data_IF_968043930160
#
_entry.id   IF_968043930160
#
_cell.length_a   1.000
_cell.length_b   1.000
_cell.length_c   1.000
_cell.angle_alpha   90.00
_cell.angle_beta   90.00
_cell.angle_gamma   90.00
#
_symmetry.space_group_name_H-M   'P 1'
#
loop_
_entity.id
_entity.type
_entity.pdbx_description
1 polymer ?
#
# COMPACT_ATOMS: atom_id res chain seq x y z
N UNK A 1 1.47 -8.23 -12.84
CA UNK A 1 0.96 -8.74 -11.45
C UNK A 1 -0.48 -8.45 -11.45
N UNK A 2 -1.02 -9.33 -10.85
CA UNK A 2 -2.61 -8.80 -10.31
C UNK A 2 -2.35 -7.74 -8.59
N UNK A 3 -3.19 -7.46 -7.97
CA UNK A 3 -3.64 -6.56 -7.39
C UNK A 3 -2.70 -7.34 -5.77
N UNK A 4 -3.00 -8.15 -5.15
CA UNK A 4 -2.08 -8.64 -4.27
C UNK A 4 -1.05 -8.53 -4.33
N UNK A 5 -0.21 -8.90 -6.00
CA UNK A 5 0.97 -8.67 -6.06
C UNK A 5 1.23 -7.14 -5.51
N UNK A 6 0.52 -5.92 -6.65
CA UNK A 6 0.66 -5.04 -5.88
C UNK A 6 0.93 -4.24 -4.86
N UNK A 7 0.16 -4.25 -3.67
CA UNK A 7 -0.02 -4.43 -2.71
C UNK A 7 1.23 -4.68 -2.11
N UNK A 8 1.69 -5.65 -2.25
CA UNK A 8 2.90 -6.49 -1.34
C UNK A 8 4.23 -6.20 -1.63
N UNK A 9 4.28 -5.41 -3.29
CA UNK A 9 5.62 -4.63 -3.78
C UNK A 9 5.22 -3.20 -3.27
N UNK A 10 4.09 -2.62 -3.45
CA UNK A 10 4.18 -1.21 -2.63
C UNK A 10 4.69 -1.32 -1.15
N UNK A 11 4.20 -2.54 -0.26
CA UNK A 11 4.08 -2.62 1.02
C UNK A 11 5.75 -2.83 1.30
N UNK A 12 6.41 -3.76 0.58
CA UNK A 12 7.95 -3.90 0.34
C UNK A 12 8.79 -2.79 -0.26
N UNK A 13 8.11 -2.28 -1.01
CA UNK A 13 9.38 -0.48 -1.30
C UNK A 13 9.02 0.23 -0.05
N UNK A 14 8.03 0.64 0.54
CA UNK A 14 8.11 1.36 1.54
C UNK A 14 8.62 0.97 2.84
N UNK A 15 8.67 -0.38 3.34
CA UNK A 15 9.36 -0.92 3.84
C UNK A 15 11.25 -0.51 4.04
N UNK A 16 11.74 -1.06 3.02
CA UNK A 16 13.09 -1.39 2.52
C UNK A 16 13.64 0.23 1.88
N UNK A 17 12.95 0.93 1.74
CA UNK A 17 13.05 2.70 1.21
C UNK A 17 13.11 3.05 2.21
N UNK A 18 12.19 2.95 3.87
CA UNK A 18 12.07 4.07 4.06
C UNK A 18 11.47 5.07 3.67
N UNK A 19 10.29 4.85 2.97
CA UNK A 19 9.80 6.07 2.35
C UNK A 19 8.05 6.19 3.44
N UNK A 20 7.09 7.16 2.85
CA UNK A 20 5.81 7.11 3.19
C UNK A 20 5.10 6.23 3.08
N UNK A 21 4.83 4.82 3.68
CA UNK A 21 3.91 3.73 3.39
C UNK A 21 2.53 4.21 2.77
N UNK A 22 1.54 4.89 3.27
CA UNK A 22 0.48 4.83 3.11
C UNK A 22 0.54 5.65 1.51
N UNK A 23 1.39 6.70 0.81
CA UNK A 23 1.42 7.66 -0.20
C UNK A 23 2.32 6.51 -1.35
N UNK A 24 3.17 5.32 -0.28
CA UNK A 24 3.91 4.39 -1.74
C UNK A 24 2.96 3.19 -1.87
N UNK A 25 1.94 2.65 -0.79
CA UNK A 25 0.94 1.97 -1.41
C UNK A 25 0.00 2.46 -2.43
N UNK A 26 -0.55 3.62 -2.19
CA UNK A 26 -1.18 4.57 -3.11
C UNK A 26 -0.61 4.04 -4.32
N UNK A 27 0.25 4.76 -4.47
CA UNK A 27 1.07 4.93 -5.96
C UNK A 27 1.44 3.73 -6.60
N UNK A 28 1.25 2.57 -5.91
CA UNK A 28 1.54 1.11 -6.71
C UNK A 28 0.00 0.50 -6.83
N UNK A 29 -0.60 1.09 -6.90
CA UNK A 29 -2.35 0.92 -7.34
C UNK A 29 -2.69 1.92 -8.27
N UNK A 30 -2.14 2.64 -8.54
CA UNK A 30 -2.68 4.13 -8.99
C UNK A 30 -2.65 3.83 -10.63
N UNK A 31 -1.66 3.13 -10.93
CA UNK A 31 -1.92 2.85 -12.73
C UNK A 31 -3.05 2.17 -12.78
N UNK A 32 -3.10 0.85 -12.12
CA UNK A 32 -3.84 -0.24 -12.69
C UNK A 32 -5.51 0.76 -12.13
N UNK A 33 -5.45 1.43 -10.98
CA UNK A 33 -7.16 2.20 -10.82
C UNK A 33 -7.39 3.04 -12.20
N UNK A 34 -6.55 3.93 -12.49
CA UNK A 34 -7.24 4.51 -13.38
C UNK A 34 -6.94 3.93 -15.20
N UNK A 35 -6.16 2.57 -15.25
CA UNK A 35 -6.12 2.28 -16.88
C UNK A 35 -7.25 1.28 -16.32
N UNK A 36 -7.64 0.23 -15.65
CA UNK A 36 -8.48 -0.15 -15.47
C UNK A 36 -9.85 0.13 -15.53
N UNK A 37 -10.29 1.16 -14.61
CA UNK A 37 -11.30 1.88 -14.65
C UNK A 37 -11.93 2.71 -16.49
N UNK A 38 -10.83 2.88 -16.85
CA UNK A 38 -10.92 3.55 -17.98
C UNK A 38 -11.35 2.54 -19.12
N UNK A 39 -10.76 1.69 -19.04
CA UNK A 39 -10.74 0.64 -19.86
C UNK A 39 -12.39 -0.06 -19.59
N UNK A 40 -12.44 -0.68 -18.35
CA UNK A 40 -13.61 -1.75 -18.06
C UNK A 40 -14.98 -1.01 -17.92
N UNK A 41 -15.02 -0.10 -16.99
CA UNK A 41 -16.16 1.13 -16.52
C UNK A 41 -16.45 2.31 -17.18
N UNK A 42 -15.39 2.76 -17.60
CA UNK A 42 -15.52 4.32 -18.52
C UNK A 42 -15.43 3.95 -19.88
N UNK A 43 -15.22 2.81 -20.28
CA UNK A 43 -14.82 2.63 -21.82
C UNK A 43 -14.43 3.22 -22.73
N UNK A 44 -13.46 4.62 -22.18
CA UNK A 44 -13.38 5.66 -22.65
C UNK A 44 -11.68 5.38 -23.40
N UNK A 45 -11.15 4.34 -22.74
CA UNK A 45 -9.71 3.87 -23.38
C UNK A 45 -9.80 2.60 -23.45
N UNK A 46 -9.25 2.52 -24.84
CA UNK A 46 -9.03 1.39 -25.44
C UNK A 46 -8.00 0.26 -25.11
N UNK A 47 -6.88 0.42 -23.98
CA UNK A 47 -6.40 0.25 -23.68
C UNK A 47 -6.38 -0.28 -21.75
N UNK A 48 -5.76 -1.57 -21.05
CA UNK A 48 -6.01 -1.65 -19.86
C UNK A 48 -4.31 -0.95 -19.13
N UNK A 49 -3.77 -0.51 -19.80
CA UNK A 49 -1.98 -0.22 -19.64
C UNK A 49 -1.80 1.15 -20.26
N UNK A 50 -2.17 2.44 -20.70
CA UNK A 50 -2.37 3.47 -20.91
C UNK A 50 -3.68 4.43 -20.70
N UNK A 51 -3.53 5.58 -20.16
CA UNK A 51 -2.32 6.28 -20.08
C UNK A 51 -1.31 6.05 -18.91
N UNK A 52 -1.87 5.58 -17.85
CA UNK A 52 -1.37 5.84 -16.54
C UNK A 52 -0.31 4.45 -15.98
N UNK A 53 0.45 3.31 -16.82
CA UNK A 53 1.72 2.81 -16.94
C UNK A 53 2.42 3.23 -17.54
N UNK A 54 2.50 4.50 -18.22
CA UNK A 54 3.51 5.29 -18.51
C UNK A 54 4.24 5.83 -17.45
N UNK A 55 5.81 5.75 -17.49
CA UNK A 55 6.75 6.77 -16.70
C UNK A 55 6.34 8.38 -16.82
N UNK A 56 6.06 8.88 -18.04
CA UNK A 56 5.61 10.20 -18.06
C UNK A 56 4.29 10.82 -17.40
N UNK A 57 3.42 9.48 -17.27
CA UNK A 57 2.86 10.01 -16.35
C UNK A 57 2.80 9.59 -14.49
N UNK A 58 4.32 9.01 -14.46
CA UNK A 58 4.51 8.42 -13.75
C UNK A 58 5.03 9.99 -12.85
N UNK A 59 5.78 10.76 -13.44
CA UNK A 59 6.53 11.88 -13.46
C UNK A 59 5.50 13.00 -13.27
N UNK A 60 4.69 13.01 -14.04
CA UNK A 60 3.27 14.22 -13.99
C UNK A 60 2.63 13.84 -12.54
N UNK A 61 2.25 12.97 -12.18
CA UNK A 61 2.06 12.41 -10.85
C UNK A 61 2.90 12.62 -9.64
N UNK A 62 3.65 12.35 -9.73
CA UNK A 62 4.81 12.55 -9.03
C UNK A 62 5.07 14.22 -8.79
N UNK A 63 5.58 14.93 -9.84
CA UNK A 63 5.43 16.61 -9.65
C UNK A 63 4.18 17.18 -9.09
N UNK A 64 3.24 16.36 -9.07
CA UNK A 64 1.50 16.95 -8.54
C UNK A 64 1.69 16.68 -7.27
N UNK A 65 2.19 15.70 -6.59
CA UNK A 65 2.36 15.21 -4.97
C UNK A 65 3.30 16.00 -4.68
N UNK A 66 4.23 16.43 -5.37
CA UNK A 66 5.56 17.40 -4.94
C UNK A 66 4.67 18.88 -4.54
N UNK A 67 4.13 19.19 -5.27
CA UNK A 67 3.36 20.42 -5.75
C UNK A 67 2.34 20.76 -4.53
N UNK A 68 1.41 19.53 -4.49
CA UNK A 68 0.17 19.41 -3.50
C UNK A 68 1.16 19.12 -1.84
N UNK A 69 1.71 18.02 -1.56
CA UNK A 69 2.28 17.86 -0.56
C UNK A 69 3.31 18.67 0.14
N UNK A 70 4.22 19.25 -0.79
CA UNK A 70 5.60 19.64 -0.21
C UNK A 70 6.47 18.88 0.89
N UNK A 71 6.38 17.48 0.73
CA UNK A 71 6.77 16.91 1.83
C UNK A 71 7.79 15.85 0.91
N UNK A 72 9.20 15.95 1.30
CA UNK A 72 9.90 14.69 0.23
C UNK A 72 9.50 13.56 0.31
N UNK A 73 9.22 13.72 2.03
CA UNK A 73 9.02 11.34 2.18
C UNK A 73 7.90 10.99 1.23
N UNK A 74 6.72 11.77 1.33
CA UNK A 74 5.31 11.69 0.20
C UNK A 74 5.57 11.74 -1.30
N UNK A 75 6.69 12.46 -2.06
CA UNK A 75 6.79 12.58 -2.87
C UNK A 75 7.89 10.96 -3.64
N UNK A 76 8.94 11.04 -2.63
CA UNK A 76 9.51 9.87 -3.10
C UNK A 76 9.13 8.56 -2.30
N UNK A 77 7.85 8.48 -2.04
CA UNK A 77 7.24 7.22 -1.10
C UNK A 77 6.28 7.48 -3.00
N UNK A 78 5.88 8.27 -3.63
CA UNK A 78 4.66 8.06 -4.46
C UNK A 78 5.99 7.82 -5.70
N UNK A 79 6.41 8.44 -5.93
CA UNK A 79 7.70 7.97 -7.30
C UNK A 79 8.01 6.59 -6.84
N UNK A 80 8.85 5.41 -5.41
CA UNK A 80 8.61 4.59 -5.33
C UNK A 80 7.77 3.56 -5.68
N UNK A 81 6.30 3.83 -5.14
CA UNK A 81 5.51 2.92 -5.17
C UNK A 81 4.44 2.87 -7.03
N UNK A 82 5.09 3.93 -7.80
CA UNK A 82 4.71 4.08 -9.09
C UNK A 82 5.70 3.42 -9.83
N UNK A 83 7.49 3.47 -9.57
CA UNK A 83 8.17 2.76 -10.05
C UNK A 83 7.99 0.73 -10.00
N UNK A 84 7.71 0.49 -8.37
CA UNK A 84 7.65 -0.57 -7.98
C UNK A 84 6.45 -1.16 -9.05
N UNK A 85 5.54 -0.62 -9.48
CA UNK A 85 3.99 -0.96 -9.87
C UNK A 85 4.82 -1.26 -11.26
N UNK A 86 5.12 -0.02 -12.18
CA UNK A 86 5.40 -0.68 -13.28
C UNK A 86 6.53 -1.72 -13.99
N UNK A 87 7.50 -1.67 -12.73
CA UNK A 87 9.17 -2.40 -12.99
C UNK A 87 8.22 -4.17 -12.61
N UNK A 88 7.10 -4.34 -11.66
CA UNK A 88 6.17 -5.22 -11.70
C UNK A 88 5.86 -6.04 -12.48
N UNK A 89 4.97 -5.05 -13.46
CA UNK A 89 4.42 -5.18 -14.65
C UNK A 89 5.21 -5.65 -15.57
N UNK A 90 6.15 -4.99 -15.85
CA UNK A 90 7.44 -5.48 -16.87
C UNK A 90 7.64 -6.83 -16.79
N UNK A 91 8.08 -7.06 -15.46
CA UNK A 91 8.80 -8.61 -14.82
C UNK A 91 7.66 -9.77 -15.69
N UNK A 92 6.44 -9.28 -15.30
CA UNK A 92 5.10 -10.34 -15.55
C UNK A 92 4.97 -10.09 -16.72
N UNK A 93 5.15 -9.21 -18.04
CA UNK A 93 4.72 -8.94 -19.59
C UNK A 93 6.32 -9.78 -19.75
N UNK A 94 7.02 -9.88 -19.32
CA UNK A 94 8.13 -10.70 -19.87
C UNK A 94 8.15 -12.14 -19.82
N UNK A 95 8.02 -12.46 -18.59
CA UNK A 95 7.10 -13.92 -18.10
C UNK A 95 5.96 -14.76 -18.73
N UNK A 96 5.23 -13.51 -19.48
CA UNK A 96 4.38 -14.11 -20.08
C UNK A 96 4.62 -14.43 -21.03
N UNK A 97 5.91 -13.84 -22.05
CA UNK A 97 6.44 -13.85 -23.35
C UNK A 97 5.31 -12.80 -24.33
N UNK A 98 4.34 -11.51 -23.78
CA UNK A 98 3.46 -10.70 -24.51
C UNK A 98 4.98 -10.39 -25.45
N UNK A 99 4.85 -10.11 -26.81
CA UNK A 99 5.71 -9.14 -27.56
C UNK A 99 5.53 -7.74 -27.29
N UNK A 100 4.80 -7.50 -26.44
CA UNK A 100 4.78 -5.95 -25.73
C UNK A 100 5.50 -6.06 -24.55
N UNK A 101 6.36 -5.91 -24.87
CA UNK A 101 7.59 -5.42 -24.13
C UNK A 101 7.74 -4.44 -23.56
N UNK A 102 7.14 -4.16 -22.83
CA UNK A 102 7.09 -2.76 -22.07
C UNK A 102 6.90 -1.33 -22.62
N UNK A 103 6.29 -1.75 -23.99
CA UNK A 103 6.41 -0.65 -24.97
C UNK A 103 5.31 0.92 -24.03
N UNK A 104 4.25 0.27 -23.40
CA UNK A 104 3.39 1.10 -22.50
C UNK A 104 3.91 2.25 -21.41
N UNK A 105 5.32 1.67 -21.07
CA UNK A 105 6.28 2.59 -20.52
C UNK A 105 6.54 4.09 -20.89
N UNK A 106 6.92 3.40 -21.86
CA UNK A 106 7.62 5.18 -22.61
C UNK A 106 6.08 5.71 -23.66
N UNK A 107 5.12 5.36 -23.44
CA UNK A 107 4.03 5.74 -24.55
C UNK A 107 4.37 7.64 -23.76
N UNK A 108 3.88 8.49 -24.74
CA UNK A 108 3.44 8.34 -25.82
C UNK A 108 4.64 8.23 -27.15
N UNK A 109 5.62 7.79 -26.73
CA UNK A 109 6.84 7.67 -27.53
C UNK A 109 6.69 6.05 -28.33
N UNK A 110 6.26 5.43 -27.94
CA UNK A 110 5.91 4.07 -28.72
C UNK A 110 4.73 4.05 -28.56
N UNK A 111 4.38 2.87 -29.99
CA UNK A 111 3.14 2.83 -30.13
C UNK A 111 2.36 1.24 -29.18
N UNK A 112 1.34 1.10 -28.90
CA UNK A 112 1.21 0.56 -27.69
C UNK A 112 0.09 -0.43 -28.90
N UNK A 113 0.12 -1.64 -28.47
CA UNK A 113 -0.76 -2.77 -29.30
C UNK A 113 -1.99 -3.03 -28.43
N UNK A 114 -2.91 -2.40 -28.87
CA UNK A 114 -4.05 -2.23 -28.13
C UNK A 114 -4.37 -3.65 -28.95
N UNK A 115 -4.19 -5.09 -27.42
CA UNK A 115 -4.84 -6.22 -27.72
C UNK A 115 -6.02 -6.06 -26.62
N UNK A 116 -7.22 -6.41 -27.61
CA UNK A 116 -8.64 -7.17 -26.56
C UNK A 116 -8.68 -8.03 -26.09
N UNK A 117 -7.83 -8.27 -24.61
CA UNK A 117 -8.52 -9.38 -23.94
C UNK A 117 -9.08 -9.14 -22.91
N UNK A 118 -10.50 -9.98 -22.78
CA UNK A 118 -11.64 -9.54 -22.12
C UNK A 118 -10.69 -10.07 -20.51
N UNK A 119 -11.18 -9.46 -19.23
CA UNK A 119 -10.19 -9.72 -18.16
C UNK A 119 -10.02 -10.92 -17.91
N UNK A 120 -10.83 -11.83 -17.94
CA UNK A 120 -10.46 -13.61 -17.60
C UNK A 120 -9.39 -14.01 -18.46
N UNK A 121 -9.94 -13.87 -19.84
CA UNK A 121 -8.46 -14.31 -20.92
C UNK A 121 -7.16 -13.59 -20.07
N UNK A 122 -7.22 -12.28 -19.67
CA UNK A 122 -5.86 -11.74 -18.85
C UNK A 122 -5.44 -12.56 -17.37
N UNK A 123 -7.05 -13.53 -16.98
CA UNK A 123 -6.61 -13.93 -15.55
C UNK A 123 -5.88 -16.02 -16.11
N UNK A 124 -6.31 -16.58 -17.28
CA UNK A 124 -6.18 -17.97 -18.09
C UNK A 124 -4.50 -17.70 -18.85
N UNK A 125 -4.32 -16.28 -19.19
CA UNK A 125 -2.62 -16.11 -19.76
C UNK A 125 -1.70 -15.85 -18.93
N UNK A 126 -1.83 -16.16 -17.30
CA UNK A 126 -0.92 -16.53 -16.08
C UNK A 126 -0.80 -17.78 -16.26
N UNK A 127 0.66 -17.45 -16.42
CA UNK A 127 1.81 -18.66 -16.44
C UNK A 127 2.05 -19.16 -15.28
N UNK A 128 2.18 -20.75 -14.54
CA UNK A 128 2.63 -21.37 -13.06
C UNK A 128 3.63 -19.99 -12.97
N UNK A 129 4.45 -19.70 -13.72
CA UNK A 129 5.74 -18.59 -13.26
C UNK A 129 4.83 -17.41 -12.66
N UNK A 130 4.20 -16.24 -13.12
CA UNK A 130 3.35 -15.78 -12.68
C UNK A 130 2.72 -15.92 -11.06
N UNK A 131 1.87 -16.88 -11.43
CA UNK A 131 1.40 -17.22 -9.77
C UNK A 131 2.96 -17.23 -8.61
N UNK A 132 3.42 -18.20 -9.24
CA UNK A 132 4.78 -18.22 -8.11
C UNK A 132 5.25 -16.97 -7.59
N UNK A 133 5.38 -15.94 -8.75
CA UNK A 133 6.17 -14.33 -8.23
C UNK A 133 5.16 -13.84 -7.95
N UNK A 134 3.78 -13.56 -7.90
CA UNK A 134 2.97 -13.15 -6.68
C UNK A 134 2.91 -13.73 -5.40
N UNK A 135 2.64 -15.20 -5.60
CA UNK A 135 2.58 -15.87 -3.92
C UNK A 135 3.97 -15.62 -3.38
N UNK A 136 5.44 -15.88 -4.08
CA UNK A 136 6.32 -15.35 -3.15
C UNK A 136 6.46 -13.60 -2.87
N UNK A 137 6.24 -12.88 -3.60
CA UNK A 137 6.29 -11.35 -3.19
C UNK A 137 5.33 -11.28 -2.06
N UNK A 138 4.12 -11.63 -2.25
CA UNK A 138 3.04 -11.59 -0.96
C UNK A 138 3.68 -12.18 0.13
N UNK A 139 3.97 -13.40 0.31
CA UNK A 139 4.71 -14.41 1.25
C UNK A 139 5.36 -13.46 2.32
N UNK A 140 6.91 -12.66 0.95
CA UNK A 140 7.47 -11.92 1.80
C UNK A 140 7.14 -10.82 2.86
N UNK A 141 6.01 -9.89 1.43
CA UNK A 141 5.72 -9.39 2.26
C UNK A 141 4.76 -9.17 4.33
N UNK A 142 4.31 -10.40 3.87
CA UNK A 142 3.84 -10.51 4.99
C UNK A 142 4.86 -11.61 6.48
N UNK A 143 6.23 -11.92 5.58
CA UNK A 143 7.27 -11.93 6.82
C UNK A 143 7.47 -11.26 7.23
N UNK A 144 7.75 -9.95 6.96
CA UNK A 144 8.21 -8.71 6.84
C UNK A 144 7.29 -8.38 8.01
N UNK A 145 6.31 -8.04 7.77
CA UNK A 145 5.30 -7.57 8.10
C UNK A 145 5.03 -8.27 9.92
N UNK A 146 5.39 -9.18 9.34
CA UNK A 146 4.95 -10.28 10.76
C UNK A 146 6.30 -10.06 11.97
N UNK A 147 7.66 -9.99 11.08
CA UNK A 147 8.98 -9.56 12.06
C UNK A 147 8.83 -8.44 12.58
N UNK A 148 8.15 -7.41 11.70
CA UNK A 148 8.14 -5.94 12.17
C UNK A 148 6.94 -6.17 13.03
N UNK A 149 6.13 -6.54 13.53
CA UNK A 149 4.97 -6.55 14.28
C UNK A 149 5.63 -7.24 15.56
N UNK A 150 6.29 -8.66 15.60
CA UNK A 150 7.13 -8.96 16.52
C UNK A 150 7.63 -8.15 17.46
N UNK A 151 8.59 -6.92 16.80
CA UNK A 151 9.72 -6.54 17.16
C UNK A 151 9.22 -5.52 17.78
N UNK A 152 7.90 -4.86 17.20
CA UNK A 152 7.02 -3.92 18.45
C UNK A 152 6.43 -4.11 19.58
N UNK A 153 5.68 -5.29 19.60
CA UNK A 153 4.93 -5.94 20.72
C UNK A 153 6.62 -6.34 21.69
N UNK A 154 7.56 -6.72 21.67
CA UNK A 154 8.48 -6.27 22.10
C UNK A 154 9.08 -5.01 23.12
N UNK A 155 8.78 -4.57 22.06
CA UNK A 155 9.88 -3.38 22.80
C UNK A 155 8.14 -2.64 23.62
N UNK A 156 6.87 -2.45 23.20
CA UNK A 156 5.99 -2.48 24.00
C UNK A 156 5.96 -2.76 25.43
N UNK A 157 6.64 -4.36 25.44
CA UNK A 157 6.03 -4.87 26.45
C UNK A 157 7.13 -4.64 27.59
N UNK A 158 8.30 -3.85 27.09
CA UNK A 158 9.37 -3.98 28.13
C UNK A 158 9.48 -2.46 28.58
N UNK A 159 8.74 -1.78 27.35
CA UNK A 159 8.21 -0.36 28.07
C UNK A 159 7.37 -0.29 29.11
N UNK A 160 6.13 -1.37 28.92
CA UNK A 160 5.35 -1.89 30.15
C UNK A 160 5.63 -2.67 31.28
N UNK A 161 7.06 -1.97 32.23
CA UNK A 161 7.54 -2.94 33.13
C UNK A 161 6.40 -3.47 33.83
N UNK A 162 7.05 -4.55 34.52
CA UNK A 162 5.91 -5.45 35.85
C UNK A 162 5.32 -4.45 36.40
N UNK A 163 4.03 -4.69 36.53
CA UNK A 163 2.83 -4.03 37.12
C UNK A 163 3.57 -4.41 38.69
N UNK A 164 4.28 -3.27 39.44
CA UNK A 164 4.93 -3.63 40.72
C UNK A 164 3.58 -4.04 41.72
N UNK A 165 3.37 -5.33 42.16
CA UNK A 165 1.86 -6.07 42.62
C UNK A 165 1.59 -4.72 43.99
N UNK A 166 0.46 -3.79 43.62
CA UNK A 166 -0.29 -2.74 44.95
C UNK A 166 -0.15 -3.54 45.97
N UNK A 167 0.74 -3.22 47.01
CA UNK A 167 0.76 -3.06 48.49
C UNK A 167 -1.14 -2.84 48.75
N UNK A 168 -1.97 -4.47 49.03
CA UNK A 168 -2.88 -4.13 49.44
C UNK A 168 -2.99 -4.36 50.79
N UNK A 169 -2.73 -3.41 51.39
CA UNK A 169 -2.31 -2.87 53.03
C UNK A 169 -2.45 -1.42 53.14
N UNK A 170 -3.72 -1.62 53.50
CA UNK A 170 -4.21 -0.17 54.34
C UNK A 170 -6.09 -0.45 54.77
N UNK A 171 -5.98 -0.89 56.60
CA UNK A 171 -7.34 -0.76 57.07
C UNK A 171 -7.75 0.75 57.32
N UNK A 172 -8.32 1.54 56.85
CA UNK A 172 -9.22 2.73 57.61
C UNK A 172 -10.06 2.63 58.16
N UNK A 173 -10.03 3.57 59.51
CA UNK A 173 -10.68 3.55 60.33
C UNK A 173 -12.14 4.12 60.23
N UNK A 174 -13.36 4.25 60.42
CA UNK A 174 -14.74 4.96 61.59
C UNK A 174 -15.69 5.61 60.35
N UNK A 175 -16.43 4.92 60.99
CA UNK A 175 -18.29 5.72 61.07
C UNK A 175 -17.91 7.24 61.69
N UNK A 176 -18.56 7.72 61.13
CA UNK A 176 -19.14 9.23 62.08
C UNK A 176 -20.55 9.26 61.70
N UNK A 177 -21.84 9.82 62.34
CA UNK A 177 -23.22 9.63 62.12
C UNK A 177 -23.39 11.51 61.97
N UNK A 178 -24.56 11.56 60.62
CA UNK A 178 -25.94 12.09 60.96
C UNK A 178 -25.34 13.96 61.72
N UNK A 179 -25.93 14.66 60.86
CA UNK A 179 -26.33 15.96 61.24
C UNK A 179 -26.16 17.10 59.82
N UNK A 180 -27.47 17.44 59.45
CA UNK A 180 -28.90 17.97 59.82
C UNK A 180 -29.18 19.12 59.59
N UNK A 181 -29.93 19.62 58.57
CA UNK A 181 -30.86 20.45 58.26
C UNK A 181 -31.00 21.94 57.67
N UNK A 182 -31.46 22.37 56.98
CA UNK A 182 -31.83 23.40 56.65
C UNK A 182 -31.50 24.33 55.34
N UNK A 183 -32.38 24.43 54.16
CA UNK A 183 -32.66 25.44 53.97
C UNK A 183 -32.72 27.06 53.69
N UNK A 184 -33.06 27.17 52.28
CA UNK A 184 -33.60 28.87 52.36
C UNK A 184 -32.89 29.26 51.26
N UNK A 185 -33.98 29.77 49.93
CA UNK A 185 -33.90 31.13 49.58
C UNK A 185 -32.53 32.00 48.74
N UNK A 186 -32.19 32.41 47.90
CA UNK A 186 -32.62 32.87 46.85
C UNK A 186 -32.84 33.01 45.47
#
# INVERSE_FOLDING_TARGET
MIFPGHVSAGYLASHYLHTDQRTTMLAAVFPDLVDKTGRYILRWSPSGRVPAHSLLTGALTTAAVALLTRRRQAVVGWAAGYLVHVLSDLVVDQMVGEDTSGGYALWPLTKVDIRRHPIWTSFQLYSVGVWLFEVLVTLWAVLVARRRARSRRIILGLVRGPSTPGNAGGPGPGRGPAGGRRAIRR
#
